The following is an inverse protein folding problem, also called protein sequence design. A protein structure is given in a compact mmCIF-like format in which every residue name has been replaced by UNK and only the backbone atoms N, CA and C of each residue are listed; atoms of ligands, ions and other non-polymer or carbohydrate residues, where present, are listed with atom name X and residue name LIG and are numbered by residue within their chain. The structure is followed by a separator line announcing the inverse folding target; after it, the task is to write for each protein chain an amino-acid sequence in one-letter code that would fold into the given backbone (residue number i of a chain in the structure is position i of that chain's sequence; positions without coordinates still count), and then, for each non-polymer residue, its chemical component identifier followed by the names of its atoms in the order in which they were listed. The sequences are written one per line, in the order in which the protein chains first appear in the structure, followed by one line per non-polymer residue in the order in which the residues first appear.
data_IF_753399321928
#
_entry.id   IF_753399321928
#
_cell.length_a   1.000
_cell.length_b   1.000
_cell.length_c   1.000
_cell.angle_alpha   90.00
_cell.angle_beta   90.00
_cell.angle_gamma   90.00
#
_symmetry.space_group_name_H-M   'P 1'
#
loop_
_entity.id
_entity.type
_entity.pdbx_description
1 polymer ?
#
# COMPACT_ATOMS: atom_id res chain seq x y z
N UNK A 1 8.07 -9.95 10.67
CA UNK A 1 8.32 -10.43 9.22
C UNK A 1 9.16 -9.16 8.52
N UNK A 2 9.88 -9.40 7.29
CA UNK A 2 10.79 -8.04 7.12
C UNK A 2 10.04 -7.32 5.80
N UNK A 3 10.21 -5.97 5.84
CA UNK A 3 9.26 -5.32 5.03
C UNK A 3 10.40 -5.18 3.49
N UNK A 4 9.37 -5.68 2.58
CA UNK A 4 9.25 -6.04 1.37
C UNK A 4 9.70 -4.68 0.58
N UNK A 5 10.24 -4.49 -0.29
CA UNK A 5 10.96 -3.09 -1.51
C UNK A 5 9.60 -2.83 -1.97
N UNK A 6 9.75 -1.73 -2.07
CA UNK A 6 8.49 -0.80 -2.59
C UNK A 6 8.28 -1.09 -4.88
N UNK A 7 9.17 -1.47 -5.07
CA UNK A 7 9.93 -1.43 -6.65
C UNK A 7 8.98 -2.77 -7.14
N UNK A 8 8.17 -2.68 -8.04
CA UNK A 8 7.13 -3.27 -8.32
C UNK A 8 5.63 -3.67 -8.02
N UNK A 9 5.07 -2.82 -7.17
CA UNK A 9 3.80 -2.33 -6.74
C UNK A 9 3.01 -2.38 -7.95
N UNK A 10 3.53 -1.34 -8.67
CA UNK A 10 2.64 -1.08 -9.94
C UNK A 10 1.98 -2.02 -10.83
N UNK A 11 2.73 -2.75 -11.00
CA UNK A 11 2.67 -4.51 -11.47
C UNK A 11 2.11 -5.63 -10.46
N UNK A 12 1.67 -5.33 -9.70
CA UNK A 12 1.69 -6.46 -8.49
C UNK A 12 0.51 -7.72 -8.97
N UNK A 13 -0.82 -6.40 -9.42
CA UNK A 13 -1.90 -7.15 -10.64
C UNK A 13 -1.42 -8.16 -11.37
N UNK A 14 -0.16 -7.61 -12.49
CA UNK A 14 0.08 -8.63 -13.93
C UNK A 14 0.61 -9.84 -13.02
N UNK A 15 1.38 -9.87 -11.76
CA UNK A 15 2.05 -11.23 -11.42
C UNK A 15 0.98 -11.92 -10.76
N UNK A 16 0.13 -11.70 -10.45
CA UNK A 16 -1.18 -11.93 -9.13
C UNK A 16 -2.39 -12.42 -10.32
N UNK A 17 -2.59 -12.20 -11.78
CA UNK A 17 -3.69 -13.39 -11.60
C UNK A 17 -4.85 -11.91 -12.54
N UNK A 18 -4.43 -10.69 -12.40
CA UNK A 18 -5.00 -9.46 -12.42
C UNK A 18 -6.02 -9.06 -11.77
N UNK A 19 -5.27 -9.32 -10.33
CA UNK A 19 -5.36 -8.53 -9.09
C UNK A 19 -4.56 -8.57 -8.10
N UNK A 20 -4.60 -7.37 -7.52
CA UNK A 20 -3.23 -7.11 -6.54
C UNK A 20 -4.06 -7.82 -5.79
N UNK A 21 -2.70 -8.18 -4.66
CA UNK A 21 -2.81 -8.55 -3.25
C UNK A 21 -1.97 -7.91 -2.57
N UNK A 22 -2.09 -7.34 -1.71
CA UNK A 22 -1.03 -6.68 -0.72
C UNK A 22 -0.88 -7.61 0.68
N UNK A 23 0.10 -7.45 1.62
CA UNK A 23 0.02 -7.60 2.66
C UNK A 23 0.67 -9.39 3.10
N UNK A 24 1.01 -9.86 4.12
CA UNK A 24 1.40 -11.13 3.85
C UNK A 24 0.26 -12.41 3.70
N UNK A 25 -0.31 -11.82 4.34
CA UNK A 25 -1.64 -12.80 4.47
C UNK A 25 -2.76 -12.28 3.16
N UNK A 26 -2.08 -11.50 2.24
CA UNK A 26 -2.87 -11.11 1.11
C UNK A 26 -4.54 -10.63 1.23
N UNK A 27 -4.69 -10.07 2.35
CA UNK A 27 -5.99 -9.23 3.02
C UNK A 27 -6.17 -8.06 2.34
N UNK A 28 -5.60 -7.59 1.69
CA UNK A 28 -5.73 -5.54 1.08
C UNK A 28 -5.77 -6.22 -0.76
N UNK A 29 -6.41 -5.63 -1.38
CA UNK A 29 -6.63 -5.79 -2.46
C UNK A 29 -6.50 -4.32 -3.13
N UNK A 30 -6.15 -3.23 -2.45
CA UNK A 30 -5.82 -1.89 -2.69
C UNK A 30 -4.28 -1.62 -1.73
N UNK A 31 -3.20 -0.38 -2.35
CA UNK A 31 -2.70 0.29 -1.47
C UNK A 31 -3.10 1.21 -0.22
N UNK A 32 -4.22 1.30 -0.60
CA UNK A 32 -5.31 2.33 0.24
C UNK A 32 -5.55 1.26 1.33
N UNK A 33 -6.29 0.22 1.44
CA UNK A 33 -6.76 -0.94 2.17
C UNK A 33 -5.14 -1.48 2.68
N UNK A 34 -4.17 -1.36 2.58
CA UNK A 34 -2.73 -1.63 2.75
C UNK A 34 -2.67 -0.80 3.84
N UNK A 35 -2.37 -0.03 3.59
CA UNK A 35 -1.75 1.07 4.29
C UNK A 35 -2.81 1.22 5.67
N UNK A 36 -4.23 1.04 5.72
CA UNK A 36 -5.25 1.29 6.44
C UNK A 36 -5.08 -0.38 7.69
N UNK A 37 -4.43 -1.04 7.48
CA UNK A 37 -4.52 -2.60 7.91
C UNK A 37 -2.69 -2.45 8.22
N UNK A 38 -2.17 -1.83 8.39
CA UNK A 38 -0.67 -1.43 9.04
C UNK A 38 -1.21 -1.25 10.56
N UNK A 39 -0.15 -2.06 11.18
CA UNK A 39 0.05 -1.41 12.99
C UNK A 39 1.01 -1.76 13.50
N UNK A 40 1.00 -1.81 14.88
CA UNK A 40 2.11 -1.89 15.25
C UNK A 40 3.35 -0.70 15.49
N UNK A 41 4.96 -1.26 14.69
CA UNK A 41 5.43 -0.11 14.17
C UNK A 41 5.11 0.47 12.81
N UNK A 42 4.47 -0.16 12.18
CA UNK A 42 3.76 0.76 11.11
C UNK A 42 2.53 1.79 11.32
N UNK A 43 2.37 2.11 12.58
CA UNK A 43 0.84 2.68 13.49
C UNK A 43 1.50 4.04 13.09
N UNK A 44 2.80 4.61 12.94
CA UNK A 44 2.94 6.38 12.61
C UNK A 44 2.76 6.05 11.39
N UNK A 45 3.22 5.04 10.25
CA UNK A 45 2.98 5.81 9.29
C UNK A 45 1.66 6.20 8.04
N UNK A 46 0.84 5.09 9.01
CA UNK A 46 -0.58 4.97 8.77
C UNK A 46 -1.26 6.26 9.56
N UNK A 47 -0.70 6.42 10.70
CA UNK A 47 -1.54 7.81 11.01
C UNK A 47 -1.07 9.08 10.15
N UNK A 48 0.67 9.09 9.77
CA UNK A 48 0.78 10.50 9.09
C UNK A 48 0.22 10.07 7.68
N UNK A 49 -0.19 8.85 6.84
CA UNK A 49 -1.42 9.13 5.90
C UNK A 49 -2.57 9.47 5.89
N UNK A 50 -3.20 8.84 7.28
CA UNK A 50 -4.67 9.52 7.83
C UNK A 50 -5.07 11.12 7.93
N UNK A 51 -3.12 11.41 7.84
CA UNK A 51 -3.29 13.16 8.57
C UNK A 51 -3.18 13.99 7.31
N UNK A 52 -3.06 13.47 5.84
CA UNK A 52 -2.78 13.96 4.28
C UNK A 52 -4.14 14.54 4.17
N UNK A 53 -4.23 15.12 3.39
CA UNK A 53 -5.43 15.36 2.71
C UNK A 53 -6.34 14.79 1.54
N UNK A 54 -7.32 14.26 1.18
CA UNK A 54 -7.84 12.97 0.08
C UNK A 54 -6.77 13.71 -1.11
N UNK A 55 -6.57 14.60 -1.16
CA UNK A 55 -5.92 14.82 -2.62
C UNK A 55 -4.02 14.44 -2.61
N UNK A 56 -3.08 14.42 -1.37
CA UNK A 56 -2.31 14.25 -0.87
C UNK A 56 -2.48 12.74 -0.90
N UNK A 57 -3.34 12.15 -0.38
CA UNK A 57 -3.63 10.45 -0.19
C UNK A 57 -3.55 10.06 -1.84
N UNK A 58 -4.34 10.64 -2.60
CA UNK A 58 -4.54 10.17 -4.40
C UNK A 58 -3.39 10.21 -4.66
N UNK A 59 -2.57 11.52 -4.33
CA UNK A 59 -1.35 11.61 -5.15
C UNK A 59 -0.15 10.48 -4.87
N UNK A 60 -0.28 10.14 -3.54
CA UNK A 60 0.50 9.40 -2.88
C UNK A 60 0.30 8.12 -3.77
N UNK A 61 -1.19 7.60 -3.39
CA UNK A 61 -1.53 5.92 -4.35
C UNK A 61 -0.69 6.20 -5.52
N UNK A 62 -0.85 7.46 -6.19
CA UNK A 62 -0.36 7.11 -7.51
C UNK A 62 1.23 7.09 -7.62
N UNK A 63 1.58 7.92 -7.10
CA UNK A 63 3.14 7.70 -6.91
C UNK A 63 3.58 6.32 -6.84
N UNK A 64 3.07 5.39 -5.56
CA UNK A 64 2.97 4.21 -4.95
C UNK A 64 2.91 3.06 -6.23
N UNK A 65 1.60 3.95 -7.00
CA UNK A 65 1.57 2.72 -8.71
C UNK A 65 2.46 3.40 -9.17
N UNK A 66 3.47 4.20 -9.48
CA UNK A 66 4.29 4.12 -10.49
C UNK A 66 5.78 3.36 -10.33
N UNK A 67 5.88 2.68 -8.95
CA UNK A 67 6.93 2.06 -8.33
C UNK A 67 7.10 0.96 -9.47
#
# INVERSE_FOLDING_TARGET
WRTPPLWGLGRAADFQGGRAFYLHDGRATTLDEAIQFHGGEAAGSRTAYNALSAQEQAQLITFLNSL
#
